data_IF_574463977823
#
_entry.id   IF_574463977823
#
_cell.length_a   1.000
_cell.length_b   1.000
_cell.length_c   1.000
_cell.angle_alpha   90.00
_cell.angle_beta   90.00
_cell.angle_gamma   90.00
#
_symmetry.space_group_name_H-M   'P 1'
#
loop_
_entity.id
_entity.type
_entity.pdbx_description
1 polymer ?
#
# COMPACT_ATOMS: atom_id res chain seq x y z
N UNK A 1 -31.48 57.22 -0.16
CA UNK A 1 -30.58 55.99 -1.02
C UNK A 1 -30.30 55.22 -0.35
N UNK A 2 -30.97 53.74 -0.24
CA UNK A 2 -30.85 52.90 0.15
C UNK A 2 -29.86 51.38 -0.38
N UNK A 3 -28.86 51.27 -0.13
CA UNK A 3 -28.01 50.23 -0.99
C UNK A 3 -28.07 49.00 0.01
N UNK A 4 -28.83 48.29 -0.53
CA UNK A 4 -29.65 46.97 0.14
C UNK A 4 -28.14 45.83 -0.22
N UNK A 5 -27.82 45.01 0.71
CA UNK A 5 -26.46 44.25 0.76
C UNK A 5 -27.44 43.18 0.32
N UNK A 6 -26.69 42.61 -0.96
CA UNK A 6 -26.77 41.48 -1.12
C UNK A 6 -25.93 40.15 -1.33
N UNK A 7 -27.01 39.47 -0.02
CA UNK A 7 -25.40 38.21 0.76
C UNK A 7 -25.85 36.79 -1.48
N UNK A 8 -24.29 36.90 -1.34
CA UNK A 8 -23.79 35.71 -2.09
C UNK A 8 -24.05 34.71 -1.47
N UNK A 9 -25.79 34.34 -2.17
CA UNK A 9 -25.76 32.30 -2.01
C UNK A 9 -24.78 31.89 -2.85
N UNK A 10 -23.37 31.24 -2.19
CA UNK A 10 -22.23 30.41 -2.75
C UNK A 10 -23.25 29.34 -3.34
N UNK A 11 -24.13 29.11 -4.60
CA UNK A 11 -24.36 27.80 -5.06
C UNK A 11 -23.23 27.16 -5.64
N UNK A 12 -23.02 26.04 -4.22
CA UNK A 12 -22.60 24.66 -4.78
C UNK A 12 -22.89 23.82 -5.88
N UNK A 13 -22.05 24.20 -6.72
CA UNK A 13 -22.23 23.44 -8.13
C UNK A 13 -22.18 21.77 -7.52
N UNK A 14 -23.57 21.19 -7.59
CA UNK A 14 -23.59 19.67 -7.00
C UNK A 14 -22.79 19.20 -8.96
N UNK A 15 -21.88 18.74 -9.08
CA UNK A 15 -21.23 17.92 -10.12
C UNK A 15 -21.89 16.53 -9.88
N UNK A 16 -22.22 16.13 -10.75
CA UNK A 16 -22.85 14.86 -10.84
C UNK A 16 -22.01 13.78 -10.55
N UNK A 17 -21.75 13.16 -9.77
CA UNK A 17 -20.33 11.97 -9.97
C UNK A 17 -20.78 11.02 -11.05
N UNK A 18 -20.77 11.36 -12.43
CA UNK A 18 -21.50 10.39 -13.12
C UNK A 18 -20.79 11.09 -14.54
N UNK A 19 -19.59 11.11 -14.82
CA UNK A 19 -18.88 11.32 -16.25
C UNK A 19 -17.71 11.22 -16.41
N UNK A 20 -16.88 11.68 -15.02
CA UNK A 20 -15.33 11.71 -14.85
C UNK A 20 -14.60 10.36 -14.98
N UNK A 21 -14.91 9.34 -15.37
CA UNK A 21 -14.16 8.05 -15.19
C UNK A 21 -13.50 7.66 -16.51
N UNK A 22 -13.85 7.77 -17.78
CA UNK A 22 -13.39 7.82 -19.06
C UNK A 22 -11.95 8.25 -19.56
N UNK A 23 -11.10 9.07 -18.83
CA UNK A 23 -10.52 9.59 -19.47
C UNK A 23 -9.14 9.93 -18.61
N UNK A 24 -9.24 9.02 -17.43
CA UNK A 24 -7.79 9.14 -16.44
C UNK A 24 -7.04 7.77 -16.79
N UNK A 25 -7.75 7.04 -17.72
CA UNK A 25 -6.87 5.01 -18.04
C UNK A 25 -6.12 5.47 -19.55
N UNK A 26 -6.75 7.21 -20.57
CA UNK A 26 -5.45 6.92 -21.93
C UNK A 26 -4.41 7.35 -21.73
N UNK A 27 -3.72 7.88 -20.39
CA UNK A 27 -1.91 8.87 -20.73
C UNK A 27 -1.34 7.45 -20.21
N UNK A 28 -1.66 6.65 -19.07
CA UNK A 28 -0.60 5.72 -18.90
C UNK A 28 -0.33 4.42 -19.70
N UNK A 29 0.18 4.81 -20.64
CA UNK A 29 0.90 3.58 -22.20
C UNK A 29 1.62 2.72 -20.66
N UNK A 30 1.07 1.75 -22.02
CA UNK A 30 1.74 0.56 -21.46
C UNK A 30 3.14 0.61 -21.00
N UNK A 31 3.75 -0.58 -19.84
CA UNK A 31 5.26 -0.80 -19.59
C UNK A 31 5.44 -1.98 -20.39
N UNK A 32 6.58 -1.84 -20.63
CA UNK A 32 7.71 -2.39 -22.07
C UNK A 32 7.39 -3.94 -21.51
N UNK A 33 6.72 -4.42 -21.17
CA UNK A 33 6.21 -5.89 -20.30
C UNK A 33 5.36 -6.71 -21.19
N UNK A 34 4.51 -6.64 -21.76
CA UNK A 34 3.22 -6.75 -22.23
C UNK A 34 1.83 -7.13 -21.21
N UNK A 35 2.41 -6.12 -19.94
CA UNK A 35 1.24 -5.93 -18.99
C UNK A 35 0.53 -4.82 -19.03
N UNK A 36 -0.84 -4.82 -19.15
CA UNK A 36 -1.67 -3.78 -18.24
C UNK A 36 -0.89 -2.66 -17.09
N UNK A 37 -1.57 -1.60 -17.20
CA UNK A 37 -1.35 -0.82 -15.88
C UNK A 37 -1.94 -1.24 -14.54
N UNK A 38 -3.39 -1.72 -15.12
CA UNK A 38 -4.26 -2.17 -14.41
C UNK A 38 -3.44 -3.75 -13.24
N UNK A 39 -3.15 -4.49 -14.77
CA UNK A 39 -2.03 -5.87 -13.97
C UNK A 39 -0.67 -5.35 -12.87
N UNK A 40 -0.14 -4.34 -13.63
CA UNK A 40 1.22 -4.13 -12.98
C UNK A 40 0.80 -3.50 -11.52
N UNK A 41 -0.28 -2.73 -11.84
CA UNK A 41 -0.82 -1.87 -10.13
C UNK A 41 -1.08 -3.19 -9.02
N UNK A 42 -1.71 -4.50 -9.73
CA UNK A 42 -2.29 -5.36 -8.85
C UNK A 42 -1.60 -6.26 -8.39
N UNK A 43 -0.17 -6.28 -9.32
CA UNK A 43 0.53 -7.50 -9.29
C UNK A 43 1.92 -7.17 -8.46
N UNK A 44 2.21 -5.45 -8.97
CA UNK A 44 4.33 -5.24 -8.27
C UNK A 44 3.88 -4.15 -7.56
N UNK A 45 2.59 -3.69 -6.78
CA UNK A 45 3.43 -2.68 -6.01
C UNK A 45 2.23 -2.74 -4.63
N UNK A 46 2.75 -1.67 -3.61
CA UNK A 46 1.65 -1.75 -2.41
C UNK A 46 0.18 -1.62 -2.38
N UNK A 47 0.01 -0.96 -3.73
CA UNK A 47 -1.79 -0.83 -3.45
C UNK A 47 -2.22 -2.27 -4.03
N UNK A 48 -1.44 -3.23 -4.94
CA UNK A 48 -1.55 -4.98 -5.19
C UNK A 48 -1.33 -5.28 -3.71
N UNK A 49 -0.65 -5.27 -2.78
CA UNK A 49 -0.73 -5.91 -1.75
C UNK A 49 -1.73 -5.64 -0.86
N UNK A 50 -1.66 -4.54 -1.18
CA UNK A 50 -3.42 -3.98 -0.13
C UNK A 50 -4.68 -4.53 -0.28
N UNK A 51 -5.17 -4.42 -2.03
CA UNK A 51 -6.06 -4.54 -2.34
C UNK A 51 -6.15 -5.19 -3.55
N UNK A 52 -5.36 -6.16 -4.21
CA UNK A 52 -4.88 -7.24 -5.03
C UNK A 52 -5.80 -8.02 -5.45
N UNK A 53 -6.44 -8.50 -4.20
CA UNK A 53 -7.54 -9.48 -4.17
C UNK A 53 -9.41 -9.08 -3.56
N UNK A 54 -9.22 -7.44 -3.01
CA UNK A 54 -10.02 -7.26 -2.51
C UNK A 54 -10.76 -6.09 -3.57
N UNK A 55 -10.44 -5.14 -3.98
CA UNK A 55 -10.82 -4.67 -4.87
C UNK A 55 -9.67 -3.64 -6.12
N UNK A 56 -9.86 -3.75 -7.48
CA UNK A 56 -8.86 -3.15 -8.55
C UNK A 56 -8.28 -1.76 -8.75
N UNK A 57 -9.76 -1.10 -8.35
CA UNK A 57 -9.92 -0.20 -8.36
C UNK A 57 -9.09 0.81 -6.84
N UNK A 58 -9.03 0.29 -5.66
CA UNK A 58 -8.38 0.40 -4.48
C UNK A 58 -6.98 -0.07 -4.51
N UNK A 59 -6.33 -1.36 -5.50
CA UNK A 59 -5.29 -1.06 -5.71
C UNK A 59 -4.45 -0.22 -6.68
N UNK A 60 -5.44 0.76 -7.49
CA UNK A 60 -4.80 1.55 -8.49
C UNK A 60 -5.07 2.92 -7.86
N UNK A 61 -5.96 2.93 -7.02
CA UNK A 61 -5.68 4.70 -6.40
C UNK A 61 -4.33 4.32 -5.07
N UNK A 62 -4.26 3.10 -4.70
CA UNK A 62 -3.36 3.40 -3.40
C UNK A 62 -1.56 2.92 -3.90
N UNK A 63 -1.76 2.44 -5.39
CA UNK A 63 -0.39 2.76 -5.64
C UNK A 63 0.04 4.08 -5.89
N UNK A 64 -1.06 4.75 -6.45
CA UNK A 64 -0.79 6.18 -6.90
C UNK A 64 -0.69 7.28 -5.62
N UNK A 65 -1.34 6.47 -4.32
CA UNK A 65 -1.38 7.63 -3.14
C UNK A 65 0.27 7.09 -2.40
N UNK A 66 0.11 5.86 -2.42
CA UNK A 66 1.20 5.84 -1.56
C UNK A 66 2.73 5.88 -2.38
N UNK A 67 3.07 5.67 -3.62
CA UNK A 67 4.17 5.68 -4.08
C UNK A 67 4.12 6.13 -5.95
N UNK A 68 3.23 7.37 -5.89
CA UNK A 68 2.51 7.25 -7.81
C UNK A 68 2.80 6.32 -8.48
N UNK A 69 2.50 5.26 -7.96
CA UNK A 69 2.65 3.97 -8.88
C UNK A 69 4.10 3.32 -9.28
N UNK A 70 5.68 3.85 -8.81
CA UNK A 70 6.58 4.13 -9.21
C UNK A 70 7.18 2.20 -9.15
N UNK A 71 6.85 1.92 -7.45
CA UNK A 71 7.21 0.75 -6.86
C UNK A 71 6.78 -0.26 -7.93
N UNK A 72 5.33 0.07 -8.45
CA UNK A 72 4.75 -1.11 -9.22
C UNK A 72 5.54 -0.89 -10.21
N UNK A 73 5.82 0.30 -11.26
CA UNK A 73 6.30 -0.13 -12.07
C UNK A 73 8.08 -0.82 -12.25
N UNK A 74 8.32 -0.63 -11.09
CA UNK A 74 10.09 -0.20 -11.20
C UNK A 74 9.93 -1.81 -11.31
N UNK A 75 8.75 -2.45 -10.21
CA UNK A 75 9.15 -4.28 -9.86
C UNK A 75 8.36 -4.69 -10.81
N UNK A 76 7.58 -4.11 -11.88
CA UNK A 76 7.11 -4.73 -13.30
C UNK A 76 8.52 -5.11 -13.76
N UNK A 77 9.41 -3.57 -13.75
CA UNK A 77 10.34 -3.35 -14.93
C UNK A 77 11.51 -4.45 -14.41
N UNK A 78 12.04 -4.79 -13.16
CA UNK A 78 12.62 -5.57 -12.76
C UNK A 78 12.72 -7.01 -12.24
N UNK A 79 12.01 -7.43 -11.95
CA UNK A 79 11.29 -8.46 -11.81
C UNK A 79 9.81 -8.93 -12.09
N UNK A 80 9.10 -9.22 -13.60
CA UNK A 80 7.77 -9.01 -13.61
C UNK A 80 7.18 -10.54 -13.23
N UNK A 81 8.27 -11.70 -12.93
CA UNK A 81 7.42 -12.76 -13.26
C UNK A 81 7.65 -13.30 -11.43
N UNK A 82 8.64 -12.34 -10.70
CA UNK A 82 8.62 -13.07 -8.82
C UNK A 82 7.93 -11.65 -8.21
N UNK A 83 7.31 -10.16 -9.07
CA UNK A 83 6.57 -9.13 -8.23
C UNK A 83 5.10 -10.27 -7.84
N UNK A 84 4.92 -10.95 -8.07
CA UNK A 84 3.40 -11.68 -7.75
C UNK A 84 3.53 -12.56 -6.10
N UNK A 85 4.79 -13.25 -5.96
CA UNK A 85 4.81 -13.89 -4.84
C UNK A 85 4.45 -13.17 -3.40
N UNK A 86 3.86 -13.56 -2.46
CA UNK A 86 3.55 -13.25 -1.36
C UNK A 86 4.33 -12.83 -0.29
N UNK A 87 5.91 -13.42 0.12
CA UNK A 87 7.03 -12.92 0.04
C UNK A 87 7.51 -11.62 -0.67
N UNK A 88 7.80 -11.51 -1.93
CA UNK A 88 8.62 -10.03 -2.38
C UNK A 88 6.80 -9.35 -2.21
N UNK A 89 5.67 -9.48 -2.18
CA UNK A 89 4.84 -8.23 -1.79
C UNK A 89 4.70 -8.13 -0.09
N UNK A 90 5.24 -8.67 0.58
CA UNK A 90 5.35 -8.37 1.79
C UNK A 90 6.50 -7.79 2.50
N UNK A 91 7.82 -8.05 1.91
CA UNK A 91 8.93 -7.54 1.77
C UNK A 91 8.93 -5.81 1.18
N UNK A 92 8.17 -5.78 -0.37
CA UNK A 92 7.92 -4.73 -0.71
C UNK A 92 6.79 -3.66 -0.01
N UNK A 93 5.87 -4.35 0.99
CA UNK A 93 5.05 -3.40 1.86
C UNK A 93 5.48 -3.16 2.98
N UNK A 94 6.67 -4.36 3.71
CA UNK A 94 7.54 -3.78 5.55
C UNK A 94 8.41 -2.83 4.70
N UNK A 95 8.90 -3.09 3.76
CA UNK A 95 10.24 -2.29 3.09
C UNK A 95 9.13 0.09 2.56
N UNK A 96 8.73 -0.33 2.26
CA UNK A 96 7.92 0.60 1.71
C UNK A 96 6.82 1.72 2.20
N UNK A 97 6.11 0.99 2.91
CA UNK A 97 5.03 1.43 4.23
C UNK A 97 5.26 1.29 5.39
N UNK A 98 7.25 0.50 6.03
CA UNK A 98 7.68 0.64 6.73
C UNK A 98 6.89 1.47 8.10
N UNK A 99 6.92 2.82 8.25
CA UNK A 99 6.36 3.41 9.22
C UNK A 99 4.50 3.66 9.46
N UNK A 100 4.00 3.02 8.26
CA UNK A 100 2.35 2.55 8.45
C UNK A 100 2.29 1.36 9.06
N UNK A 101 3.30 0.03 8.71
CA UNK A 101 2.93 -1.08 8.66
C UNK A 101 3.25 -1.40 10.73
N UNK A 102 4.45 -0.03 10.67
CA UNK A 102 5.12 -0.44 12.20
C UNK A 102 3.96 0.20 13.33
N UNK A 103 2.86 0.78 12.70
CA UNK A 103 1.95 1.96 13.35
C UNK A 103 1.13 0.89 13.71
N UNK A 104 0.13 0.42 12.32
CA UNK A 104 -0.58 -0.39 12.52
C UNK A 104 -0.52 -2.16 13.57
N UNK A 105 0.73 -2.33 13.19
CA UNK A 105 1.24 -3.26 13.93
C UNK A 105 0.95 -3.05 15.13
N UNK A 106 1.41 -2.01 16.04
CA UNK A 106 1.61 -1.12 17.58
C UNK A 106 0.23 -1.16 17.47
N UNK A 107 -0.45 -0.86 17.02
CA UNK A 107 -2.28 -0.76 16.92
C UNK A 107 -3.11 -2.17 17.20
N UNK A 108 -2.43 -2.88 16.70
CA UNK A 108 -3.10 -3.91 16.54
C UNK A 108 -4.14 -3.98 15.19
N UNK A 109 -4.53 -3.12 14.69
CA UNK A 109 -5.57 -3.19 13.46
C UNK A 109 -4.90 -2.07 12.49
N UNK A 110 -5.44 -2.05 11.09
CA UNK A 110 -5.16 -1.45 10.31
C UNK A 110 -5.15 -1.89 8.83
N UNK A 111 -5.14 -0.90 7.91
CA UNK A 111 -4.47 -1.35 6.42
C UNK A 111 -3.39 -2.10 6.29
N UNK A 112 -2.91 -1.34 6.74
CA UNK A 112 -1.24 -2.08 6.52
C UNK A 112 -0.99 -3.77 6.94
N UNK A 113 -1.49 -3.74 8.26
CA UNK A 113 -1.57 -4.70 9.13
C UNK A 113 -2.29 -5.81 8.17
N UNK A 114 -3.86 -5.74 8.34
CA UNK A 114 -4.51 -6.60 7.35
C UNK A 114 -4.09 -6.98 5.66
N UNK A 115 -3.30 -6.05 5.35
CA UNK A 115 -2.51 -6.46 3.90
C UNK A 115 -1.78 -6.78 4.32
N UNK A 116 -0.74 -6.72 4.96
CA UNK A 116 0.74 -7.62 5.69
C UNK A 116 0.21 -9.02 6.09
N UNK A 117 -1.12 -9.55 6.57
CA UNK A 117 -1.61 -10.71 6.43
C UNK A 117 -1.88 -11.51 5.45
N UNK A 118 -2.90 -10.56 4.52
CA UNK A 118 -3.38 -11.01 3.32
C UNK A 118 -1.97 -11.79 2.35
N UNK A 119 -1.05 -10.75 2.37
CA UNK A 119 0.10 -11.04 1.57
C UNK A 119 0.91 -12.17 2.26
N UNK A 120 1.09 -12.17 3.50
CA UNK A 120 2.05 -13.28 3.84
C UNK A 120 0.99 -14.36 4.59
N UNK A 121 -0.02 -14.60 3.88
CA UNK A 121 -0.81 -15.73 4.51
C UNK A 121 -0.82 -16.07 5.34
N UNK A 122 -1.16 -14.96 6.72
CA UNK A 122 -1.10 -15.17 7.84
C UNK A 122 -2.19 -15.13 8.66
N UNK A 123 -2.55 -16.38 9.45
CA UNK A 123 -3.97 -16.61 9.90
C UNK A 123 -4.29 -15.62 10.78
N UNK A 124 -3.26 -15.09 11.58
CA UNK A 124 -3.28 -14.21 12.64
C UNK A 124 -1.66 -13.17 12.90
N UNK A 125 -1.84 -12.05 13.26
CA UNK A 125 -0.81 -10.80 12.93
C UNK A 125 -0.38 -11.14 14.22
N UNK A 126 -0.85 -11.74 15.75
CA UNK A 126 -1.04 -11.34 17.10
C UNK A 126 0.97 -12.29 17.35
N UNK A 127 0.97 -12.80 16.60
CA UNK A 127 2.39 -13.66 16.49
C UNK A 127 3.62 -12.70 16.06
N UNK A 128 3.42 -12.46 15.04
CA UNK A 128 3.83 -11.19 14.28
C UNK A 128 3.99 -9.93 15.50
N UNK A 129 3.12 -9.35 16.32
CA UNK A 129 2.89 -8.55 17.08
C UNK A 129 3.74 -8.77 18.15
N UNK A 130 3.81 -10.06 18.36
CA UNK A 130 4.27 -10.85 19.56
C UNK A 130 5.77 -10.55 19.94
N UNK A 131 6.11 -10.88 18.59
CA UNK A 131 7.67 -11.17 18.36
C UNK A 131 8.56 -9.34 18.05
N UNK A 132 7.44 -8.85 17.12
CA UNK A 132 8.13 -7.84 16.61
C UNK A 132 7.87 -6.46 18.05
N UNK A 133 7.15 -6.30 18.95
CA UNK A 133 7.09 -6.21 20.27
C UNK A 133 7.94 -6.24 21.03
N UNK A 134 8.58 -7.54 21.58
CA UNK A 134 9.79 -7.93 21.96
C UNK A 134 11.34 -6.93 21.12
N UNK A 135 10.96 -7.45 19.65
CA UNK A 135 12.09 -7.20 19.36
C UNK A 135 12.49 -5.30 19.43
N UNK A 136 11.37 -4.50 19.32
CA UNK A 136 11.05 -3.19 19.80
C UNK A 136 11.56 -2.90 21.39
N UNK A 137 11.86 -3.51 22.84
CA UNK A 137 12.76 -3.47 23.54
C UNK A 137 13.62 -3.50 23.80
N UNK A 138 14.24 -4.20 22.54
CA UNK A 138 15.75 -4.46 22.36
C UNK A 138 16.83 -3.09 22.58
N UNK A 139 17.85 -3.33 23.05
CA UNK A 139 18.65 -1.70 22.31
C UNK A 139 19.17 -2.02 20.71
N UNK A 140 18.62 -3.19 19.91
CA UNK A 140 19.48 -3.21 18.83
C UNK A 140 18.18 -2.87 17.83
N UNK A 141 17.00 -2.42 18.20
CA UNK A 141 15.81 -1.75 17.70
C UNK A 141 16.17 -0.19 17.88
N UNK A 142 16.65 0.48 19.10
CA UNK A 142 17.06 1.66 19.24
C UNK A 142 17.83 2.13 18.14
N UNK A 143 18.93 1.43 17.75
CA UNK A 143 19.74 1.79 17.36
C UNK A 143 20.24 1.72 15.52
N UNK A 144 19.12 1.19 15.31
CA UNK A 144 18.61 0.46 13.95
C UNK A 144 18.53 1.53 13.08
N UNK A 145 18.47 1.43 11.77
CA UNK A 145 17.93 2.43 10.70
C UNK A 145 16.87 1.81 10.43
N UNK A 146 15.76 2.39 10.17
CA UNK A 146 14.33 2.17 9.48
C UNK A 146 14.36 0.76 9.07
N UNK A 147 15.32 0.92 7.69
CA UNK A 147 15.78 -0.10 6.89
C UNK A 147 15.69 -1.84 7.19
N UNK A 148 16.89 -1.44 8.44
CA UNK A 148 17.49 -2.55 9.45
C UNK A 148 15.65 -3.25 10.15
N UNK A 149 15.58 -2.22 10.66
CA UNK A 149 13.92 -2.28 11.37
C UNK A 149 13.12 -3.01 10.54
N UNK A 150 12.82 -2.67 9.71
CA UNK A 150 11.89 -3.33 8.23
C UNK A 150 12.29 -4.59 7.62
N UNK A 151 13.64 -4.78 8.02
CA UNK A 151 14.10 -6.01 7.56
C UNK A 151 14.44 -7.18 8.51
N UNK A 152 14.10 -6.83 9.77
CA UNK A 152 14.12 -7.14 11.22
C UNK A 152 12.52 -7.83 11.33
N UNK A 153 11.54 -6.67 10.87
CA UNK A 153 9.84 -6.88 10.54
C UNK A 153 9.70 -8.27 9.73
N UNK A 154 10.41 -8.14 8.51
CA UNK A 154 10.42 -8.86 7.62
C UNK A 154 10.62 -10.48 7.81
N UNK A 155 11.54 -10.74 8.49
CA UNK A 155 12.28 -11.77 9.30
C UNK A 155 11.22 -12.43 10.19
N UNK A 156 10.52 -11.83 10.84
CA UNK A 156 9.90 -12.18 11.81
C UNK A 156 8.51 -12.76 11.64
N UNK A 157 7.62 -12.15 10.22
CA UNK A 157 7.09 -12.10 8.95
C UNK A 157 6.98 -13.69 8.62
N UNK A 158 7.98 -14.01 8.17
CA UNK A 158 8.05 -15.38 7.33
C UNK A 158 8.59 -16.43 8.78
N UNK A 159 9.15 -15.98 9.79
CA UNK A 159 8.91 -17.16 10.90
C UNK A 159 7.43 -17.31 10.59
N UNK A 160 6.84 -16.28 11.50
CA UNK A 160 5.50 -16.52 12.05
C UNK A 160 4.53 -16.87 11.26
N UNK A 161 4.81 -16.53 9.91
CA UNK A 161 3.34 -16.49 8.61
C UNK A 161 4.13 -17.21 7.61
N UNK A 162 3.99 -18.86 7.27
CA UNK A 162 4.51 -19.68 6.28
C UNK A 162 4.69 -19.07 5.07
N UNK A 163 5.78 -18.38 4.82
CA UNK A 163 6.47 -17.44 3.63
C UNK A 163 8.04 -17.92 4.09
#
# INVERSE_FOLDING_TARGET
MLKKIAIASVVIAMIPFGAANADLGSSFKSADTGRTIEQIYKQCGIGGALFGNSSPILAIISNVTWDLGTTAATSDSMSPETCQGGNVRAAVLIKEAFPSVEKDLASGQGAHLSALQSVANCDSAASVRAQYGQYAQTAAYRTATQDQNAEALFSIVKTSCAI
#
